data_IF_202370725814
#
_entry.id   IF_202370725814
#
_cell.length_a   1.000
_cell.length_b   1.000
_cell.length_c   1.000
_cell.angle_alpha   90.00
_cell.angle_beta   90.00
_cell.angle_gamma   90.00
#
_symmetry.space_group_name_H-M   'P 1'
#
loop_
_entity.id
_entity.type
_entity.pdbx_description
1 polymer ?
#
# COMPACT_ATOMS: atom_id res chain seq x y z
N UNK A 1 -6.88 -18.09 10.91
CA UNK A 1 -7.42 -18.09 8.97
C UNK A 1 -8.81 -16.87 8.91
N UNK A 2 -9.62 -16.45 9.52
CA UNK A 2 -10.97 -15.91 9.06
C UNK A 2 -9.79 -14.54 8.83
N UNK A 3 -9.04 -13.83 9.18
CA UNK A 3 -8.24 -13.04 8.63
C UNK A 3 -8.04 -12.83 7.26
N UNK A 4 -7.48 -13.92 6.82
CA UNK A 4 -6.82 -13.63 5.52
C UNK A 4 -7.92 -14.03 4.55
N UNK A 5 -8.95 -14.11 5.00
CA UNK A 5 -10.50 -14.50 4.02
C UNK A 5 -11.61 -13.40 4.11
N UNK A 6 -11.66 -12.92 5.28
CA UNK A 6 -12.69 -12.06 6.07
C UNK A 6 -11.81 -10.91 6.29
N UNK A 7 -11.63 -9.98 5.99
CA UNK A 7 -11.35 -8.29 5.31
C UNK A 7 -11.80 -7.48 6.27
N UNK A 8 -12.90 -7.73 7.03
CA UNK A 8 -13.63 -7.16 8.12
C UNK A 8 -13.15 -7.47 9.65
N UNK A 9 -12.53 -8.79 9.57
CA UNK A 9 -12.20 -9.23 10.67
C UNK A 9 -11.24 -8.62 11.34
N UNK A 10 -11.30 -9.03 12.83
CA UNK A 10 -10.75 -8.10 13.76
C UNK A 10 -10.02 -9.05 15.15
N UNK A 11 -9.25 -10.13 14.43
CA UNK A 11 -8.55 -10.91 15.58
C UNK A 11 -8.11 -10.33 16.78
N UNK A 12 -8.22 -11.06 17.64
CA UNK A 12 -7.55 -10.42 18.80
C UNK A 12 -8.23 -8.91 19.48
N UNK A 13 -9.09 -8.30 18.76
CA UNK A 13 -9.78 -6.89 18.86
C UNK A 13 -8.53 -6.13 18.12
N UNK A 14 -7.56 -6.57 17.40
CA UNK A 14 -6.72 -5.54 16.12
C UNK A 14 -7.58 -4.87 15.46
N UNK A 15 -7.23 -4.22 14.71
CA UNK A 15 -7.15 -3.61 13.30
C UNK A 15 -7.81 -4.28 12.35
N UNK A 16 -9.01 -4.42 11.39
CA UNK A 16 -9.53 -5.17 10.15
C UNK A 16 -8.18 -4.10 9.15
N UNK A 17 -8.29 -5.19 8.01
CA UNK A 17 -8.20 -5.08 7.13
C UNK A 17 -8.48 -3.74 5.89
N UNK A 18 -9.62 -3.76 6.22
CA UNK A 18 -10.39 -2.65 5.45
C UNK A 18 -10.28 -1.15 6.38
N UNK A 19 -10.11 -0.97 7.83
CA UNK A 19 -9.45 0.13 8.42
C UNK A 19 -8.01 0.56 8.17
N UNK A 20 -7.40 -0.93 8.50
CA UNK A 20 -5.80 -0.28 7.96
C UNK A 20 -5.92 -0.07 6.38
N UNK A 21 -6.49 -0.83 5.68
CA UNK A 21 -6.31 0.05 4.14
C UNK A 21 -6.71 1.32 4.15
N UNK A 22 -8.11 1.79 4.22
CA UNK A 22 -8.95 2.94 4.24
C UNK A 22 -7.72 3.99 5.19
N UNK A 23 -7.11 3.76 6.11
CA UNK A 23 -5.87 4.73 6.74
C UNK A 23 -4.57 5.03 5.59
N UNK A 24 -4.38 3.85 5.05
CA UNK A 24 -3.49 4.18 4.20
C UNK A 24 -3.57 5.27 2.84
N UNK A 25 -5.06 4.48 2.40
CA UNK A 25 -5.52 5.24 1.14
C UNK A 25 -5.25 6.87 1.30
N UNK A 26 -6.03 7.57 2.55
CA UNK A 26 -6.93 8.86 3.22
C UNK A 26 -5.16 9.17 3.35
N UNK A 27 -4.01 8.60 3.90
CA UNK A 27 -2.61 9.51 3.95
C UNK A 27 -1.78 9.62 2.31
N UNK A 28 -1.81 8.01 1.82
CA UNK A 28 -1.50 8.63 0.22
C UNK A 28 -2.68 9.52 -0.56
N UNK A 29 -3.98 9.59 -0.07
CA UNK A 29 -4.25 10.61 -1.61
C UNK A 29 -3.67 12.00 -0.68
N UNK A 30 -3.43 12.28 0.90
CA UNK A 30 -2.67 13.42 1.23
C UNK A 30 -1.37 13.98 1.07
N UNK A 31 -0.74 12.90 0.57
CA UNK A 31 0.82 12.88 -0.08
C UNK A 31 0.97 13.25 -2.00
N UNK A 32 -0.51 13.43 -2.12
CA UNK A 32 -0.79 13.52 -3.78
C UNK A 32 -0.50 14.99 -3.97
N UNK A 33 -1.42 15.74 -2.95
CA UNK A 33 -1.27 17.43 -2.87
C UNK A 33 -0.35 17.86 -2.46
N UNK A 34 1.19 17.28 -2.12
CA UNK A 34 2.52 18.16 -1.62
C UNK A 34 3.12 18.12 -2.82
N UNK A 35 4.08 18.89 -3.36
CA UNK A 35 5.00 19.34 -4.40
C UNK A 35 6.34 17.88 -3.98
N UNK A 36 7.19 17.46 -5.24
CA UNK A 36 7.96 16.95 -5.17
C UNK A 36 8.22 15.67 -4.83
N UNK A 37 9.12 15.44 -4.30
CA UNK A 37 9.58 13.18 -4.21
C UNK A 37 9.42 13.55 -2.27
N UNK A 38 8.83 12.63 -1.58
CA UNK A 38 8.84 11.85 -0.41
C UNK A 38 9.53 10.52 -0.62
N UNK A 39 9.73 9.90 0.47
CA UNK A 39 10.57 8.82 0.86
C UNK A 39 9.33 8.41 2.05
N UNK A 40 8.36 6.89 2.11
CA UNK A 40 8.19 6.78 3.24
C UNK A 40 9.24 5.43 3.27
N UNK A 41 9.65 5.35 5.06
CA UNK A 41 10.03 3.80 5.35
C UNK A 41 9.17 3.11 6.14
N UNK A 42 8.62 2.33 5.77
CA UNK A 42 7.39 1.44 6.41
C UNK A 42 7.80 -0.22 6.32
N UNK A 43 6.39 -1.08 6.50
CA UNK A 43 6.00 -2.12 6.81
C UNK A 43 5.51 -2.56 5.42
N UNK A 44 5.98 -4.23 4.93
CA UNK A 44 5.45 -4.37 3.79
C UNK A 44 3.64 -4.71 3.43
N UNK A 45 3.29 -4.67 4.85
CA UNK A 45 1.29 -4.39 4.58
C UNK A 45 1.11 -2.96 4.32
N UNK A 46 1.69 -1.79 4.95
CA UNK A 46 1.38 -0.25 3.72
C UNK A 46 1.83 -0.42 3.12
N UNK A 47 2.66 -1.07 2.40
CA UNK A 47 3.52 -1.05 0.79
C UNK A 47 2.13 -1.64 -0.15
N UNK A 48 1.99 -3.05 0.72
CA UNK A 48 0.72 -3.67 -0.38
C UNK A 48 -0.49 -2.52 -0.24
N UNK A 49 -1.08 -2.13 0.65
CA UNK A 49 -2.18 -0.75 0.75
C UNK A 49 -2.02 -0.17 0.00
N UNK A 50 -0.53 0.56 0.18
CA UNK A 50 -0.68 1.90 -0.70
C UNK A 50 -0.57 1.34 -2.03
N UNK A 51 -0.32 0.11 -3.21
CA UNK A 51 -0.55 -0.07 -4.17
C UNK A 51 -1.66 -0.87 -4.49
N UNK A 52 -2.68 -1.45 -3.45
CA UNK A 52 -3.50 -1.75 -3.63
C UNK A 52 -4.64 -0.26 -4.02
N UNK A 53 -4.75 0.66 -3.18
CA UNK A 53 -5.28 2.07 -2.94
C UNK A 53 -4.64 2.64 -4.67
N UNK A 54 -3.43 3.10 -5.02
CA UNK A 54 -2.85 3.60 -5.95
C UNK A 54 -3.56 2.58 -7.48
N UNK A 55 -3.81 1.67 -7.53
CA UNK A 55 -4.11 0.91 -8.59
C UNK A 55 -5.58 0.78 -9.12
N UNK A 56 -5.92 1.48 -8.10
CA UNK A 56 -8.01 1.22 -7.75
C UNK A 56 -7.88 -0.26 -7.86
N UNK A 57 -7.12 -1.28 -6.99
CA UNK A 57 -7.84 -2.82 -6.82
C UNK A 57 -8.31 -2.81 -6.27
N UNK A 58 -9.30 -3.73 -6.23
CA UNK A 58 -10.00 -4.71 -5.36
C UNK A 58 -9.27 -4.97 -4.03
N UNK A 59 -9.48 -5.12 -2.98
CA UNK A 59 -8.59 -5.22 -1.88
C UNK A 59 -7.94 -6.97 -1.46
N UNK A 60 -8.86 -8.24 -1.96
CA UNK A 60 -8.16 -9.04 -2.35
C UNK A 60 -6.85 -9.05 -2.78
N UNK A 61 -6.64 -7.97 -4.04
CA UNK A 61 -4.89 -7.94 -4.12
C UNK A 61 -4.44 -7.54 -3.38
N UNK A 62 -4.55 -7.39 -2.16
CA UNK A 62 -3.02 -6.94 -0.67
C UNK A 62 -2.63 -8.12 -0.64
N UNK A 63 -3.43 -9.82 -0.80
CA UNK A 63 -2.25 -10.53 -0.40
C UNK A 63 -2.11 -11.05 -1.70
N UNK A 64 -2.29 -11.22 -3.13
CA UNK A 64 -1.13 -11.21 -4.10
C UNK A 64 0.11 -10.14 -4.77
N UNK A 65 -0.25 -9.40 -3.62
CA UNK A 65 0.92 -8.64 -4.03
C UNK A 65 2.31 -8.39 -2.44
N UNK A 66 3.85 -9.21 -3.71
CA UNK A 66 4.47 -8.99 -2.60
C UNK A 66 5.34 -7.56 -2.42
N UNK A 67 5.67 -7.73 -0.53
CA UNK A 67 6.66 -6.46 -0.84
C UNK A 67 8.16 -6.94 -0.21
N UNK A 68 8.27 -6.66 -0.63
CA UNK A 68 10.19 -7.58 -1.15
C UNK A 68 11.17 -6.86 -0.13
N UNK A 69 11.53 -7.34 1.28
CA UNK A 69 12.66 -7.05 2.12
C UNK A 69 13.41 -6.11 1.47
N UNK A 70 13.88 -4.59 2.34
CA UNK A 70 14.94 -4.11 1.79
C UNK A 70 14.66 -3.52 0.41
N UNK A 71 13.26 -3.84 -0.30
CA UNK A 71 13.49 -3.05 -1.98
C UNK A 71 12.75 -1.49 -1.79
N UNK A 72 13.03 -1.39 -3.03
CA UNK A 72 12.30 0.54 -3.05
C UNK A 72 11.01 0.01 -3.75
N UNK A 73 9.41 0.54 -3.60
CA UNK A 73 8.62 0.59 -4.42
C UNK A 73 8.30 1.75 -4.91
N UNK A 74 8.27 2.47 -6.14
CA UNK A 74 7.91 3.68 -6.67
C UNK A 74 6.61 3.70 -7.07
N UNK A 75 5.81 5.25 -6.69
CA UNK A 75 4.37 5.28 -7.11
C UNK A 75 4.83 7.16 -7.50
N UNK A 76 4.27 7.24 -9.03
CA UNK A 76 3.82 8.61 -9.14
C UNK A 76 2.10 9.61 -8.84
N UNK A 77 2.12 10.35 -8.29
CA UNK A 77 0.68 10.80 -8.44
C UNK A 77 1.30 12.35 -9.80
N UNK A 78 0.16 12.09 -10.15
CA UNK A 78 -0.64 13.39 -11.14
C UNK A 78 -1.62 13.34 -11.30
N UNK A 79 -2.26 14.33 -10.92
CA UNK A 79 -3.31 15.13 -11.62
C UNK A 79 -4.43 13.97 -10.39
N UNK A 80 -4.44 13.78 -9.08
CA UNK A 80 -5.11 12.82 -8.09
C UNK A 80 -5.07 11.38 -8.84
N UNK A 81 -4.32 11.21 -9.66
CA UNK A 81 -3.79 9.93 -10.10
C UNK A 81 -2.54 9.31 -9.88
N UNK A 82 -2.60 8.14 -9.16
CA UNK A 82 -1.34 7.49 -9.03
C UNK A 82 -1.02 6.20 -9.94
N UNK A 83 0.27 6.64 -10.33
CA UNK A 83 0.50 4.88 -10.97
C UNK A 83 2.03 4.19 -10.44
N UNK A 84 1.75 2.94 -10.90
CA UNK A 84 2.79 2.35 -10.00
C UNK A 84 4.26 2.54 -11.07
N UNK A 85 5.03 3.01 -11.18
CA UNK A 85 6.46 3.15 -11.53
C UNK A 85 7.81 2.24 -11.84
N UNK A 86 7.63 1.57 -10.59
CA UNK A 86 8.55 0.15 -10.12
C UNK A 86 7.79 -0.16 -8.85
N UNK A 87 7.96 -1.95 -8.63
CA UNK A 87 7.76 -2.36 -7.41
C UNK A 87 9.27 -3.81 -7.46
N UNK A 88 9.21 -4.06 -5.68
CA UNK A 88 10.39 -4.71 -5.69
C UNK A 88 11.82 -4.71 -6.10
N UNK A 89 12.05 -3.11 -6.52
CA UNK A 89 13.83 -2.95 -6.78
C UNK A 89 14.81 -2.53 -5.98
N UNK A 90 15.56 -4.08 -5.75
CA UNK A 90 16.41 -3.56 -4.34
C UNK A 90 17.68 -3.05 -5.22
N UNK A 91 18.54 -2.74 -4.71
CA UNK A 91 19.96 -2.41 -4.92
C UNK A 91 20.12 -3.08 -6.53
N UNK A 92 20.80 -2.58 -6.97
CA UNK A 92 21.93 -3.90 -8.68
C UNK A 92 22.76 -4.47 -7.58
N UNK A 93 22.69 -5.87 -7.51
CA UNK A 93 23.83 -6.62 -7.03
C UNK A 93 24.93 -6.71 -7.70
#
# INVERSE_FOLDING_TARGET
RDWMTDPEARPHGGESLVAFSGRIARWLDGQSLEDGRAFAITHGGVVKAALVHALAAPLTAFWQLDATPLCVTELHARHGRWTVRRMNCGAPA
#
